data_IF_047403225642
#
_entry.id   IF_047403225642
#
_cell.length_a   1.000
_cell.length_b   1.000
_cell.length_c   1.000
_cell.angle_alpha   90.00
_cell.angle_beta   90.00
_cell.angle_gamma   90.00
#
_symmetry.space_group_name_H-M   'P 1'
#
loop_
_entity.id
_entity.type
_entity.pdbx_description
1 polymer ?
#
# COMPACT_ATOMS: atom_id res chain seq x y z
N UNK A 1 -51.01 -24.89 -23.50
CA UNK A 1 -52.46 -24.99 -22.91
C UNK A 1 -52.47 -24.71 -21.69
N UNK A 2 -54.04 -24.05 -21.21
CA UNK A 2 -54.32 -23.19 -20.15
C UNK A 2 -54.54 -23.82 -19.19
N UNK A 3 -54.24 -23.40 -17.70
CA UNK A 3 -55.31 -23.71 -16.56
C UNK A 3 -54.99 -23.18 -15.79
N UNK A 4 -55.73 -21.79 -15.44
CA UNK A 4 -56.40 -20.68 -14.04
C UNK A 4 -56.90 -21.57 -13.46
N UNK A 5 -57.05 -20.89 -12.17
CA UNK A 5 -58.03 -20.36 -11.07
C UNK A 5 -57.39 -21.92 -9.89
N UNK A 6 -57.62 -21.47 -8.77
CA UNK A 6 -58.61 -20.74 -7.73
C UNK A 6 -57.81 -20.36 -6.01
N UNK A 7 -57.53 -19.19 -5.68
CA UNK A 7 -58.21 -18.59 -4.33
C UNK A 7 -58.11 -19.67 -2.96
N UNK A 8 -57.38 -18.91 -2.01
CA UNK A 8 -57.83 -18.67 -0.85
C UNK A 8 -57.26 -18.05 -0.10
N UNK A 9 -57.48 -16.82 0.97
CA UNK A 9 -57.05 -15.49 1.47
C UNK A 9 -57.89 -16.24 2.78
N UNK A 10 -57.14 -16.68 4.02
CA UNK A 10 -57.48 -16.72 5.15
C UNK A 10 -57.54 -15.93 6.27
N UNK A 11 -57.86 -14.82 6.71
CA UNK A 11 -57.73 -14.25 7.74
C UNK A 11 -58.36 -14.67 8.87
N UNK A 12 -57.40 -14.40 9.92
CA UNK A 12 -57.87 -15.08 11.40
C UNK A 12 -58.11 -13.38 12.05
N UNK A 13 -59.44 -13.42 12.68
CA UNK A 13 -59.51 -12.00 13.62
C UNK A 13 -59.45 -12.14 15.25
N UNK A 14 -59.33 -11.17 15.64
CA UNK A 14 -59.15 -10.39 16.54
C UNK A 14 -59.35 -11.36 18.06
N UNK A 15 -58.66 -10.93 19.02
CA UNK A 15 -58.84 -10.72 20.06
C UNK A 15 -57.67 -9.33 21.20
N UNK A 16 -58.40 -8.62 21.17
CA UNK A 16 -57.87 -7.31 22.54
C UNK A 16 -58.12 -8.16 23.88
N UNK A 17 -57.31 -7.69 25.05
CA UNK A 17 -57.00 -7.37 25.90
C UNK A 17 -55.89 -6.22 27.13
N UNK A 18 -57.05 -5.66 26.71
CA UNK A 18 -56.50 -4.39 27.84
C UNK A 18 -56.47 -4.69 29.35
N UNK A 19 -55.02 -4.69 29.78
CA UNK A 19 -55.20 -4.53 31.54
C UNK A 19 -54.05 -3.48 31.51
N UNK A 20 -54.59 -2.14 32.34
CA UNK A 20 -54.31 -1.20 33.01
C UNK A 20 -54.28 -1.57 34.00
N UNK A 21 -52.78 -1.28 34.69
CA UNK A 21 -52.90 -0.91 36.32
C UNK A 21 -51.19 -0.12 36.93
N UNK A 22 -51.35 1.41 36.63
CA UNK A 22 -51.00 2.00 37.11
C UNK A 22 -49.58 1.81 37.78
N UNK A 23 -48.43 2.30 37.51
CA UNK A 23 -47.12 2.63 38.12
C UNK A 23 -47.20 4.18 38.40
N UNK A 24 -47.13 4.53 39.30
CA UNK A 24 -46.73 6.16 39.22
C UNK A 24 -45.35 6.39 39.62
N UNK A 25 -44.64 6.87 38.53
CA UNK A 25 -43.60 7.17 38.99
C UNK A 25 -43.35 8.78 39.31
N UNK A 26 -43.24 9.18 41.09
CA UNK A 26 -42.63 10.48 41.23
C UNK A 26 -41.91 11.25 40.85
N UNK A 27 -41.94 12.02 39.84
CA UNK A 27 -40.46 12.32 39.34
C UNK A 27 -39.64 13.75 40.44
N UNK A 28 -39.44 13.68 41.68
CA UNK A 28 -38.74 14.71 42.04
C UNK A 28 -37.91 15.18 41.33
N UNK A 29 -37.64 16.80 40.56
CA UNK A 29 -36.56 17.25 39.38
C UNK A 29 -35.51 17.62 40.96
N UNK A 30 -34.10 17.51 41.06
CA UNK A 30 -33.04 17.74 41.05
C UNK A 30 -32.88 19.21 41.07
N UNK A 31 -31.99 20.05 42.47
CA UNK A 31 -31.82 20.98 42.01
C UNK A 31 -30.73 21.51 40.80
N UNK A 32 -31.12 22.08 39.99
CA UNK A 32 -29.70 22.72 38.81
C UNK A 32 -29.00 23.90 39.55
N UNK A 33 -28.03 23.82 40.08
CA UNK A 33 -27.40 24.77 39.86
C UNK A 33 -26.41 25.34 38.59
N UNK A 34 -26.69 26.94 38.72
CA UNK A 34 -26.20 27.42 37.19
C UNK A 34 -24.55 27.11 37.04
N UNK A 35 -24.48 26.45 36.05
CA UNK A 35 -22.91 26.42 35.74
C UNK A 35 -22.25 28.30 35.33
N UNK A 36 -21.62 28.59 36.17
CA UNK A 36 -20.56 29.96 35.50
C UNK A 36 -19.94 29.09 34.73
N UNK A 37 -19.97 29.04 33.25
CA UNK A 37 -18.98 28.74 32.11
C UNK A 37 -17.70 29.91 32.08
N UNK A 38 -16.82 30.04 32.40
CA UNK A 38 -15.49 30.39 32.39
C UNK A 38 -14.93 29.97 31.03
N UNK A 39 -15.02 30.78 30.38
CA UNK A 39 -14.57 30.36 28.86
C UNK A 39 -12.89 30.49 28.48
N UNK A 40 -11.87 29.39 29.34
CA UNK A 40 -10.70 29.93 29.02
C UNK A 40 -10.85 29.01 27.40
N UNK A 41 -10.00 30.20 26.61
CA UNK A 41 -10.02 30.12 25.03
C UNK A 41 -9.03 28.32 25.12
N UNK A 42 -9.89 27.15 24.59
CA UNK A 42 -9.44 26.50 24.17
C UNK A 42 -8.48 26.28 23.21
N UNK A 43 -7.36 26.33 23.33
CA UNK A 43 -6.16 26.33 22.26
C UNK A 43 -6.04 24.63 21.38
N UNK A 44 -7.21 24.48 20.74
CA UNK A 44 -6.82 22.97 20.12
C UNK A 44 -5.48 22.64 19.28
N UNK A 45 -4.58 21.76 19.49
CA UNK A 45 -3.39 21.65 19.16
C UNK A 45 -3.90 20.93 17.45
N UNK A 46 -4.07 21.54 16.80
CA UNK A 46 -3.84 21.14 15.39
C UNK A 46 -2.44 19.89 15.04
N UNK A 47 -2.86 19.25 15.17
CA UNK A 47 -2.07 18.33 14.96
C UNK A 47 -1.78 17.99 13.43
N UNK A 48 -0.46 18.78 13.17
CA UNK A 48 -0.16 19.06 11.67
C UNK A 48 1.22 17.93 11.78
N UNK A 49 1.36 16.86 11.30
CA UNK A 49 2.63 15.90 10.95
C UNK A 49 3.38 15.92 10.41
N UNK A 50 3.33 17.16 9.60
CA UNK A 50 4.63 17.67 9.09
C UNK A 50 5.72 18.71 9.72
N UNK A 51 5.64 18.91 10.52
CA UNK A 51 6.00 20.06 11.64
C UNK A 51 6.87 19.71 12.81
N UNK A 52 7.20 18.16 13.15
CA UNK A 52 7.51 18.52 14.57
C UNK A 52 9.07 18.92 15.15
N UNK A 53 8.71 20.39 15.46
CA UNK A 53 9.22 21.10 15.43
C UNK A 53 10.04 20.87 16.99
N UNK A 54 11.53 20.42 16.54
CA UNK A 54 12.16 20.63 18.02
C UNK A 54 12.14 22.10 18.75
N UNK A 55 12.48 22.34 19.85
CA UNK A 55 12.08 23.52 20.58
C UNK A 55 13.36 24.61 19.80
N UNK A 56 13.13 25.34 19.09
CA UNK A 56 13.72 26.50 18.19
C UNK A 56 15.29 27.00 19.52
N UNK A 57 14.76 27.08 20.62
CA UNK A 57 15.83 27.67 21.10
C UNK A 57 17.46 26.30 21.27
N UNK A 58 16.75 25.20 21.08
CA UNK A 58 18.23 24.42 20.41
C UNK A 58 18.97 24.29 19.55
N UNK A 59 18.32 25.12 18.80
CA UNK A 59 19.15 25.67 17.16
C UNK A 59 20.12 26.65 17.14
N UNK A 60 19.81 27.71 18.08
CA UNK A 60 20.85 29.00 18.42
C UNK A 60 22.22 28.30 19.04
N UNK A 61 22.36 27.10 19.61
CA UNK A 61 23.57 26.17 20.12
C UNK A 61 24.36 25.94 19.50
N UNK A 62 23.57 25.52 18.51
CA UNK A 62 24.16 24.46 17.24
C UNK A 62 25.78 25.13 16.05
N UNK A 63 25.70 26.11 16.48
CA UNK A 63 26.72 26.61 15.57
C UNK A 63 28.40 26.54 16.13
N UNK A 64 28.42 26.10 17.66
CA UNK A 64 29.69 26.19 18.14
C UNK A 64 29.52 25.01 18.78
N UNK A 65 28.66 24.14 18.80
CA UNK A 65 28.49 22.59 18.99
C UNK A 65 29.43 21.86 18.43
N UNK A 66 30.43 21.58 18.97
CA UNK A 66 31.45 20.51 18.58
C UNK A 66 30.70 19.03 19.04
N UNK A 67 30.76 18.09 17.90
CA UNK A 67 29.84 16.54 18.55
C UNK A 67 31.14 15.54 18.80
N UNK A 68 30.87 15.83 20.45
CA UNK A 68 31.75 14.85 21.15
C UNK A 68 30.33 13.42 21.26
N UNK A 69 30.83 12.42 21.53
CA UNK A 69 30.10 11.07 21.55
C UNK A 69 29.16 11.54 22.90
N UNK A 70 29.21 12.16 24.09
CA UNK A 70 28.37 12.93 25.04
C UNK A 70 27.45 13.67 24.45
N UNK A 71 27.34 14.37 23.35
CA UNK A 71 25.96 15.67 22.83
C UNK A 71 25.33 14.20 21.30
N UNK A 72 25.98 13.34 20.90
CA UNK A 72 24.76 12.63 20.34
C UNK A 72 23.28 12.42 20.94
N UNK A 73 22.61 12.95 20.15
CA UNK A 73 21.05 12.67 20.23
C UNK A 73 20.09 11.70 19.16
N UNK A 74 19.22 10.92 19.22
CA UNK A 74 18.96 9.99 18.51
C UNK A 74 17.37 11.06 17.68
N UNK A 75 17.53 11.75 16.62
CA UNK A 75 16.12 12.25 16.14
C UNK A 75 14.07 11.84 17.00
N UNK A 76 13.84 13.20 17.55
CA UNK A 76 13.18 12.92 18.09
C UNK A 76 11.66 11.93 17.34
N UNK A 77 11.37 10.61 18.15
CA UNK A 77 10.64 9.84 17.58
C UNK A 77 11.16 8.65 16.54
N UNK A 78 12.27 8.53 16.73
CA UNK A 78 13.62 7.65 15.33
C UNK A 78 13.28 6.24 16.49
N UNK A 79 13.62 6.66 17.61
CA UNK A 79 13.26 5.72 18.83
C UNK A 79 12.55 5.36 20.13
N UNK A 80 11.49 4.76 19.84
CA UNK A 80 10.45 4.52 20.70
C UNK A 80 10.21 2.98 21.68
N UNK A 81 10.25 3.35 23.06
CA UNK A 81 10.67 2.65 23.76
C UNK A 81 9.82 1.79 24.08
N UNK A 82 9.88 0.15 23.96
CA UNK A 82 9.26 -0.38 24.18
C UNK A 82 8.50 -0.97 25.95
N UNK A 83 7.23 -1.07 25.38
CA UNK A 83 6.70 -1.74 26.71
C UNK A 83 7.12 -2.60 27.42
N UNK A 84 7.47 -3.01 28.72
CA UNK A 84 7.74 -3.81 29.18
C UNK A 84 6.69 -4.93 30.05
N UNK A 85 6.50 -5.55 29.51
CA UNK A 85 4.75 -6.11 29.77
C UNK A 85 5.29 -7.14 31.13
N UNK A 86 4.27 -7.24 32.02
CA UNK A 86 4.16 -7.43 33.39
C UNK A 86 5.29 -7.16 34.44
N UNK A 87 5.32 -5.83 34.53
CA UNK A 87 5.88 -4.73 35.59
C UNK A 87 4.64 -4.09 36.00
N UNK A 88 3.65 -4.49 37.06
CA UNK A 88 2.83 -3.66 37.81
C UNK A 88 1.83 -2.81 36.93
N UNK A 89 0.26 -2.75 37.42
CA UNK A 89 -1.00 -2.46 36.98
C UNK A 89 -0.51 -0.79 36.14
N UNK A 90 0.07 0.14 36.65
CA UNK A 90 0.50 1.64 36.36
C UNK A 90 1.45 1.47 35.37
N UNK A 91 1.83 0.77 34.94
CA UNK A 91 2.78 0.66 33.61
C UNK A 91 1.33 -0.06 32.10
N UNK A 92 0.47 -0.19 32.61
CA UNK A 92 -0.70 -0.51 31.75
C UNK A 92 -0.41 -1.69 31.45
N UNK A 93 0.14 -2.55 30.79
CA UNK A 93 0.13 -3.96 30.46
C UNK A 93 0.64 -4.81 32.24
N UNK A 94 0.08 -5.03 32.73
CA UNK A 94 0.59 -5.72 34.17
C UNK A 94 0.11 -6.55 34.48
N UNK A 95 -1.37 -6.47 34.69
CA UNK A 95 -1.88 -7.87 35.27
C UNK A 95 -2.07 -9.03 34.25
N UNK A 96 -2.88 -9.14 32.93
CA UNK A 96 -2.80 -9.86 32.07
C UNK A 96 -1.75 -9.80 30.91
N UNK A 97 -0.95 -9.19 30.66
CA UNK A 97 0.11 -8.32 29.89
C UNK A 97 -0.93 -8.54 28.35
N UNK A 98 -1.95 -8.06 28.27
CA UNK A 98 -3.23 -8.33 27.25
C UNK A 98 -3.48 -9.05 26.30
N UNK A 99 -3.34 -10.38 27.69
CA UNK A 99 -4.06 -11.55 26.74
C UNK A 99 -5.03 -11.92 26.96
N UNK A 100 -5.67 -11.03 28.48
CA UNK A 100 -6.94 -11.48 29.18
C UNK A 100 -6.59 -12.30 30.00
N UNK A 101 -8.44 -13.10 30.07
CA UNK A 101 -8.63 -14.02 31.33
C UNK A 101 -7.89 -15.67 30.37
N UNK A 102 -8.31 -16.78 31.38
CA UNK A 102 -7.64 -17.61 31.02
C UNK A 102 -8.50 -18.34 29.45
N UNK A 103 -7.58 -18.90 28.15
CA UNK A 103 -7.88 -19.30 27.29
C UNK A 103 -7.21 -19.72 26.27
N UNK A 104 -7.02 -20.71 25.73
CA UNK A 104 -6.15 -21.18 24.40
C UNK A 104 -4.78 -19.96 23.94
N UNK A 105 -5.38 -18.71 24.02
CA UNK A 105 -4.17 -17.42 23.30
C UNK A 105 -3.79 -16.98 24.43
N UNK A 106 -3.96 -17.42 25.49
CA UNK A 106 -3.41 -16.93 26.73
C UNK A 106 -2.43 -17.77 27.10
N UNK A 107 -2.27 -19.08 26.93
CA UNK A 107 -1.51 -19.90 27.00
C UNK A 107 -0.06 -19.82 26.43
N UNK A 108 1.16 -20.20 27.09
CA UNK A 108 2.41 -20.25 26.60
C UNK A 108 2.79 -21.69 25.41
N UNK A 109 3.07 -20.84 24.05
CA UNK A 109 3.47 -22.36 22.94
C UNK A 109 3.10 -21.43 21.43
N UNK A 110 3.09 -22.16 20.97
CA UNK A 110 2.60 -21.81 19.54
C UNK A 110 0.67 -21.30 19.51
N UNK A 111 0.44 -20.71 18.89
CA UNK A 111 -0.80 -20.42 18.68
C UNK A 111 -1.61 -21.02 17.45
N UNK A 112 -3.02 -21.29 17.44
CA UNK A 112 -3.54 -21.81 16.13
C UNK A 112 -3.20 -21.05 15.05
N UNK A 113 -2.84 -22.31 14.36
CA UNK A 113 -1.98 -22.09 12.47
C UNK A 113 -3.03 -20.72 12.18
N UNK A 114 -2.13 -20.02 11.60
CA UNK A 114 -3.20 -18.83 10.96
C UNK A 114 -4.03 -19.76 9.49
N UNK A 115 -5.19 -19.44 9.77
CA UNK A 115 -6.34 -19.93 8.63
C UNK A 115 -6.52 -20.80 9.29
N UNK A 116 -7.00 -21.48 10.30
CA UNK A 116 -7.47 -22.39 10.83
C UNK A 116 -8.48 -21.53 11.96
N UNK A 117 -10.00 -22.18 11.22
CA UNK A 117 -11.36 -21.96 11.41
C UNK A 117 -12.27 -22.32 12.35
N UNK A 118 -11.34 -23.34 13.18
CA UNK A 118 -11.96 -23.83 14.76
C UNK A 118 -12.72 -25.09 14.45
N UNK A 119 -12.23 -26.03 13.02
CA UNK A 119 -12.24 -27.32 12.77
C UNK A 119 -13.65 -27.06 11.91
N UNK A 120 -13.63 -26.16 11.33
CA UNK A 120 -14.81 -25.35 10.09
C UNK A 120 -13.41 -25.89 8.65
N UNK A 121 -14.01 -26.27 7.37
CA UNK A 121 -13.04 -26.53 6.30
C UNK A 121 -12.17 -25.10 5.99
N UNK A 122 -10.66 -24.53 5.83
CA UNK A 122 -10.53 -22.93 5.69
C UNK A 122 -11.40 -22.61 4.45
N UNK A 123 -10.96 -21.46 4.98
CA UNK A 123 -11.50 -20.66 3.29
C UNK A 123 -10.70 -20.88 1.71
N UNK A 124 -9.03 -21.51 2.71
CA UNK A 124 -7.94 -21.65 1.14
C UNK A 124 -8.46 -23.03 0.94
N UNK A 125 -9.20 -23.52 1.18
CA UNK A 125 -9.54 -24.97 0.78
C UNK A 125 -11.18 -24.91 0.26
N UNK A 126 -11.84 -23.70 0.94
CA UNK A 126 -13.78 -23.40 0.13
C UNK A 126 -13.42 -22.89 -0.91
N UNK A 127 -12.61 -21.87 -1.57
CA UNK A 127 -11.90 -21.38 -3.10
C UNK A 127 -11.43 -22.24 -3.51
N UNK A 128 -12.20 -22.59 -5.28
CA UNK A 128 -11.35 -22.92 -6.20
C UNK A 128 -10.21 -22.67 -6.41
N UNK A 129 -8.87 -23.57 -6.71
CA UNK A 129 -8.02 -23.00 -7.24
C UNK A 129 -8.06 -22.03 -7.87
N UNK A 130 -7.01 -20.96 -8.04
CA UNK A 130 -7.26 -20.11 -9.10
C UNK A 130 -6.77 -21.01 -10.51
N UNK A 131 -7.38 -20.57 -11.57
CA UNK A 131 -7.23 -20.95 -12.63
C UNK A 131 -6.13 -19.87 -13.67
N UNK A 132 -5.05 -20.13 -13.98
CA UNK A 132 -4.18 -19.85 -14.95
C UNK A 132 -3.37 -18.90 -13.76
N UNK A 133 -2.86 -19.56 -13.04
CA UNK A 133 -1.67 -19.35 -11.81
C UNK A 133 -0.84 -20.59 -12.32
N UNK A 134 0.29 -20.23 -12.59
CA UNK A 134 1.37 -21.41 -12.88
C UNK A 134 1.84 -22.21 -11.76
N UNK A 135 1.72 -23.73 -11.66
CA UNK A 135 2.76 -24.29 -10.73
C UNK A 135 2.96 -25.62 -11.25
N UNK A 136 3.61 -25.42 -12.15
CA UNK A 136 4.37 -26.62 -13.15
C UNK A 136 5.45 -26.23 -14.12
N UNK A 137 6.53 -27.30 -14.37
CA UNK A 137 7.84 -27.07 -14.89
C UNK A 137 7.50 -25.41 -16.25
N UNK A 138 6.32 -25.96 -17.31
CA UNK A 138 5.77 -25.13 -18.46
C UNK A 138 5.50 -23.67 -18.30
N UNK A 139 5.93 -23.63 -17.16
CA UNK A 139 5.19 -22.02 -17.25
C UNK A 139 5.80 -20.79 -16.99
N UNK A 140 7.55 -20.95 -17.94
CA UNK A 140 8.50 -19.60 -18.25
C UNK A 140 7.63 -18.48 -18.31
N UNK A 141 7.34 -17.35 -17.50
CA UNK A 141 7.31 -15.87 -18.24
C UNK A 141 8.58 -15.43 -19.00
N UNK A 142 8.43 -15.36 -19.87
CA UNK A 142 9.85 -14.85 -20.44
C UNK A 142 9.86 -13.69 -19.84
N UNK A 143 10.41 -12.74 -19.31
CA UNK A 143 10.70 -11.72 -18.39
C UNK A 143 11.49 -10.73 -19.54
N UNK A 144 10.93 -8.89 -19.74
CA UNK A 144 11.91 -8.61 -20.39
C UNK A 144 12.13 -6.80 -19.47
N UNK A 145 13.67 -6.66 -19.72
CA UNK A 145 14.09 -5.36 -19.10
C UNK A 145 13.30 -4.51 -20.11
N UNK A 146 11.80 -3.27 -18.98
CA UNK A 146 11.27 -2.46 -20.07
C UNK A 146 12.16 -1.61 -20.05
N UNK A 147 12.34 -0.27 -21.41
CA UNK A 147 12.80 1.11 -21.32
C UNK A 147 10.99 1.88 -21.55
N UNK A 148 11.43 2.55 -20.80
CA UNK A 148 10.52 3.45 -21.06
C UNK A 148 10.62 4.91 -21.98
N UNK A 149 9.45 5.36 -22.30
CA UNK A 149 9.52 6.65 -23.50
C UNK A 149 10.37 7.95 -22.57
N UNK A 150 9.55 8.33 -21.62
CA UNK A 150 9.97 8.89 -20.06
C UNK A 150 11.46 8.83 -19.74
N UNK A 151 12.40 7.51 -19.72
CA UNK A 151 13.67 7.63 -19.39
C UNK A 151 14.75 8.22 -21.18
N UNK A 152 13.81 7.89 -21.60
CA UNK A 152 14.60 8.86 -23.28
C UNK A 152 14.82 9.71 -23.53
N UNK A 153 13.77 10.74 -22.56
CA UNK A 153 13.78 12.22 -22.44
C UNK A 153 14.98 12.65 -22.17
N UNK A 154 15.89 12.30 -21.09
CA UNK A 154 17.04 12.77 -20.64
C UNK A 154 17.95 12.82 -21.66
N UNK A 155 18.09 12.03 -22.16
CA UNK A 155 19.41 11.83 -23.65
C UNK A 155 19.39 13.41 -24.25
N UNK A 156 20.11 13.43 -24.76
CA UNK A 156 20.62 14.45 -25.73
C UNK A 156 20.11 14.05 -27.60
N UNK A 157 19.15 14.95 -27.97
CA UNK A 157 19.37 14.64 -29.51
C UNK A 157 19.81 14.13 -30.26
N UNK A 158 19.79 13.04 -31.25
CA UNK A 158 20.73 12.84 -31.97
C UNK A 158 21.34 11.69 -31.47
N UNK A 159 21.43 11.25 -30.43
CA UNK A 159 21.86 9.78 -29.47
C UNK A 159 21.46 8.42 -29.79
N UNK A 160 22.37 7.72 -29.50
CA UNK A 160 22.17 6.22 -29.92
C UNK A 160 21.72 5.78 -28.13
N UNK A 161 20.49 5.68 -28.19
CA UNK A 161 19.66 5.06 -27.19
C UNK A 161 20.21 3.88 -26.98
N UNK A 162 21.36 2.86 -26.20
CA UNK A 162 21.51 1.47 -25.95
C UNK A 162 21.29 1.24 -24.82
N UNK A 163 21.48 -0.35 -23.77
CA UNK A 163 20.87 -0.41 -23.18
C UNK A 163 22.18 -0.01 -22.35
N UNK A 164 23.38 -0.12 -22.33
CA UNK A 164 24.84 0.42 -22.19
C UNK A 164 24.35 1.61 -21.93
N UNK A 165 24.69 2.33 -22.96
CA UNK A 165 24.49 3.88 -22.81
C UNK A 165 23.11 4.56 -21.80
N UNK A 166 22.21 3.93 -21.41
CA UNK A 166 21.28 4.04 -20.89
C UNK A 166 21.44 3.70 -19.04
N UNK A 167 22.54 2.44 -19.01
CA UNK A 167 22.69 2.17 -17.88
C UNK A 167 24.08 3.25 -17.29
N UNK A 168 25.15 3.69 -18.14
CA UNK A 168 25.76 4.52 -17.87
C UNK A 168 25.29 6.37 -17.51
N UNK A 169 24.66 5.98 -18.27
CA UNK A 169 23.55 7.42 -17.87
C UNK A 169 23.00 7.69 -16.68
N UNK A 170 22.93 6.38 -16.18
CA UNK A 170 22.28 6.43 -15.00
C UNK A 170 20.14 6.32 -15.27
N UNK A 171 20.11 6.49 -16.13
CA UNK A 171 18.49 6.62 -16.78
C UNK A 171 17.57 5.24 -16.29
N UNK A 172 18.88 3.86 -16.70
CA UNK A 172 18.14 3.08 -16.16
C UNK A 172 19.08 2.14 -15.62
N UNK A 173 18.16 1.74 -14.41
CA UNK A 173 18.63 1.21 -12.99
C UNK A 173 18.81 -0.56 -13.69
N UNK A 174 20.20 -1.01 -13.04
CA UNK A 174 20.15 -2.43 -13.67
C UNK A 174 19.16 -3.58 -13.15
N UNK A 175 18.47 -3.64 -14.16
CA UNK A 175 17.63 -4.61 -14.55
C UNK A 175 18.17 -6.03 -14.91
N UNK A 176 17.58 -6.92 -14.05
CA UNK A 176 18.23 -8.41 -14.06
C UNK A 176 19.35 -8.76 -15.26
N UNK A 177 20.26 -8.58 -15.20
CA UNK A 177 21.01 -8.83 -16.12
C UNK A 177 21.50 -10.22 -16.99
N UNK A 178 20.74 -10.98 -15.98
CA UNK A 178 20.61 -12.40 -16.52
C UNK A 178 19.35 -12.00 -17.77
N UNK A 179 19.15 -10.92 -17.86
CA UNK A 179 17.19 -11.25 -19.11
C UNK A 179 18.20 -10.65 -19.94
N UNK A 180 17.86 -11.57 -21.31
CA UNK A 180 18.60 -11.36 -22.53
C UNK A 180 17.19 -10.01 -23.41
N UNK A 181 16.29 -10.02 -22.96
CA UNK A 181 15.52 -9.44 -24.02
C UNK A 181 15.42 -8.13 -23.40
N UNK A 182 15.59 -6.95 -23.83
CA UNK A 182 15.38 -5.25 -23.76
C UNK A 182 14.11 -5.34 -24.48
N UNK A 183 13.31 -4.52 -24.05
CA UNK A 183 12.03 -4.22 -24.78
C UNK A 183 11.78 -2.52 -24.56
N UNK A 184 11.15 -1.85 -25.72
CA UNK A 184 10.79 -0.75 -25.69
C UNK A 184 9.23 -0.43 -25.42
N UNK A 185 8.89 0.46 -24.68
CA UNK A 185 7.56 0.06 -24.22
C UNK A 185 6.91 1.56 -24.31
N UNK A 186 5.88 2.09 -25.16
CA UNK A 186 5.16 2.70 -25.44
C UNK A 186 4.07 3.49 -23.61
N UNK A 187 4.78 3.91 -23.39
CA UNK A 187 4.66 4.46 -21.42
C UNK A 187 5.58 5.79 -21.63
N UNK A 188 4.57 6.56 -21.57
CA UNK A 188 5.26 7.99 -21.29
C UNK A 188 5.27 8.80 -22.32
N UNK A 189 5.40 10.19 -22.48
CA UNK A 189 5.40 11.29 -23.68
C UNK A 189 6.60 11.37 -23.93
N UNK A 190 7.17 11.53 -24.95
CA UNK A 190 8.00 11.19 -25.89
C UNK A 190 8.58 12.83 -26.17
N UNK A 191 9.72 13.65 -25.86
CA UNK A 191 9.86 14.89 -26.38
C UNK A 191 10.87 15.19 -26.92
N UNK A 192 11.67 14.08 -26.74
CA UNK A 192 13.30 14.58 -27.40
C UNK A 192 13.42 13.88 -29.17
N UNK A 193 14.04 14.46 -29.31
CA UNK A 193 13.82 14.77 -31.25
C UNK A 193 14.93 13.71 -31.36
N UNK A 194 15.00 12.72 -32.76
CA UNK A 194 16.14 12.41 -33.41
C UNK A 194 16.70 11.52 -32.75
N UNK A 195 16.24 10.72 -31.85
CA UNK A 195 17.00 9.64 -30.95
C UNK A 195 17.02 8.11 -31.88
N UNK A 196 18.29 7.47 -32.24
CA UNK A 196 18.40 6.28 -32.38
C UNK A 196 18.07 5.14 -31.21
N UNK A 197 17.01 4.51 -31.65
CA UNK A 197 16.74 3.44 -30.42
C UNK A 197 17.44 2.41 -30.85
N UNK A 198 18.11 1.47 -30.25
CA UNK A 198 18.30 0.46 -30.39
C UNK A 198 18.22 -1.05 -29.17
N UNK A 199 17.05 -1.87 -29.71
CA UNK A 199 16.54 -2.85 -28.86
C UNK A 199 16.38 -3.81 -29.31
N UNK A 200 15.98 -5.41 -28.13
CA UNK A 200 15.62 -6.30 -28.76
C UNK A 200 14.34 -6.29 -29.22
N UNK A 201 13.14 -5.62 -28.74
CA UNK A 201 12.06 -5.58 -29.17
C UNK A 201 11.62 -4.50 -28.77
N UNK A 202 10.68 -3.55 -29.76
CA UNK A 202 10.12 -2.30 -29.46
C UNK A 202 8.30 -3.05 -30.09
N UNK A 203 7.54 -2.02 -28.61
CA UNK A 203 5.91 -1.80 -28.76
C UNK A 203 5.49 -1.25 -30.27
N UNK A 204 4.64 -1.81 -30.39
CA UNK A 204 4.34 -0.95 -31.72
C UNK A 204 3.65 0.87 -31.54
N UNK A 205 3.12 1.08 -30.39
CA UNK A 205 2.81 2.11 -30.26
C UNK A 205 4.26 3.08 -29.78
N UNK A 206 5.14 2.65 -29.24
CA UNK A 206 6.56 3.37 -29.48
C UNK A 206 6.90 3.24 -30.50
N UNK A 207 7.33 2.76 -31.30
CA UNK A 207 7.36 2.58 -32.79
C UNK A 207 7.03 4.05 -33.43
N UNK A 208 5.29 4.02 -33.13
CA UNK A 208 4.70 5.02 -34.05
C UNK A 208 5.53 6.39 -33.25
N UNK A 209 5.71 6.69 -32.04
CA UNK A 209 5.94 7.77 -31.42
C UNK A 209 7.40 8.38 -32.14
N UNK A 210 8.28 7.30 -31.74
CA UNK A 210 9.55 7.13 -32.00
C UNK A 210 9.82 7.83 -33.64
N UNK A 211 9.17 6.96 -34.61
CA UNK A 211 9.70 7.81 -36.00
C UNK A 211 8.43 9.03 -35.97
N UNK A 212 7.46 9.22 -35.23
CA UNK A 212 6.68 10.37 -35.17
C UNK A 212 7.65 12.12 -35.06
N UNK A 213 8.18 11.86 -34.04
CA UNK A 213 9.49 12.64 -33.38
C UNK A 213 10.61 12.64 -34.54
N UNK A 214 10.73 12.10 -35.20
CA UNK A 214 11.92 11.57 -36.46
C UNK A 214 13.14 11.09 -35.83
N UNK A 215 12.70 10.44 -34.83
CA UNK A 215 13.68 8.91 -34.30
C UNK A 215 13.84 7.54 -35.49
N UNK A 216 14.78 7.20 -35.01
CA UNK A 216 15.25 5.64 -35.88
C UNK A 216 15.31 4.71 -35.32
N UNK A 217 14.74 3.73 -35.53
CA UNK A 217 14.66 2.71 -34.68
C UNK A 217 15.37 1.17 -35.33
N UNK A 218 15.94 0.48 -34.46
CA UNK A 218 16.73 -0.32 -34.68
C UNK A 218 16.68 -1.49 -33.84
N UNK A 219 16.18 -2.70 -34.60
CA UNK A 219 16.09 -3.92 -33.42
C UNK A 219 17.26 -5.08 -33.71
N UNK A 220 18.01 -4.91 -32.52
CA UNK A 220 19.22 -6.27 -32.10
C UNK A 220 18.64 -7.47 -32.10
N UNK A 221 19.27 -8.37 -32.68
CA UNK A 221 19.60 -10.09 -31.99
C UNK A 221 19.88 -10.39 -30.93
N UNK A 222 18.70 -10.71 -29.93
CA UNK A 222 18.48 -11.39 -28.78
C UNK A 222 19.71 -11.99 -27.98
N UNK A 223 20.28 -13.03 -29.33
CA UNK A 223 21.68 -13.87 -28.79
C UNK A 223 22.57 -13.66 -29.60
N UNK A 224 23.18 -12.20 -30.40
CA UNK A 224 24.24 -11.79 -31.16
C UNK A 224 24.46 -10.95 -31.02
N UNK A 225 23.39 -9.81 -30.82
CA UNK A 225 23.60 -8.37 -30.35
C UNK A 225 23.47 -7.68 -31.72
N UNK A 226 23.58 -8.00 -33.16
CA UNK A 226 23.79 -7.45 -34.18
C UNK A 226 22.52 -7.08 -34.44
N UNK A 227 22.33 -5.59 -35.28
CA UNK A 227 21.14 -5.44 -35.75
C UNK A 227 20.46 -5.94 -37.02
N UNK A 228 19.70 -6.31 -36.90
CA UNK A 228 18.88 -7.17 -37.85
C UNK A 228 17.86 -6.30 -38.71
N UNK A 229 17.53 -5.55 -38.69
CA UNK A 229 16.81 -4.47 -39.52
C UNK A 229 17.03 -3.28 -39.74
N UNK A 230 17.90 -2.86 -40.87
CA UNK A 230 17.91 -1.14 -40.93
C UNK A 230 16.91 -1.35 -42.36
N UNK A 231 15.72 -1.16 -41.90
CA UNK A 231 14.84 -0.37 -42.75
C UNK A 231 15.49 0.57 -43.31
N UNK A 232 16.08 0.63 -44.50
CA UNK A 232 15.92 2.23 -45.36
C UNK A 232 14.79 2.52 -45.93
#
# INVERSE_FOLDING_TARGET
MRSFFLLALLAVPSAALNLSSKGSFSSTPLPTSPLTSASSPTTMKLFDWKRRQADESSLNDAESTVFTLDNLKPAPGSRKRFERKGRGIAAGQGATCGFGMRGQKSRSGRPTRAGFEGGQQPLYRRLPKFVGKPTGPGHKKTTYNLIKLDELNALTSGSVANYSSLLEGGHVTKCNPKLPHKVVVGRGDFTAKGITVQANAITGKAREIIESNGGKVEILSPTTGEIITTKE
#
